data_IF_967808737113
#
_entry.id   IF_967808737113
#
_cell.length_a   1.000
_cell.length_b   1.000
_cell.length_c   1.000
_cell.angle_alpha   90.00
_cell.angle_beta   90.00
_cell.angle_gamma   90.00
#
_symmetry.space_group_name_H-M   'P 1'
#
loop_
_entity.id
_entity.type
_entity.pdbx_description
1 polymer ?
#
# COMPACT_ATOMS: atom_id res chain seq x y z
N UNK A 1 -19.11 0.74 -0.59
CA UNK A 1 -17.98 -0.17 -1.30
C UNK A 1 -16.41 0.68 -0.83
N UNK A 2 -16.34 -0.06 0.20
CA UNK A 2 -14.83 0.52 0.85
C UNK A 2 -13.37 0.67 0.06
N UNK A 3 -13.26 1.42 0.32
CA UNK A 3 -11.66 1.95 -0.64
C UNK A 3 -10.78 0.54 0.23
N UNK A 4 -9.84 -0.26 -0.80
CA UNK A 4 -9.53 -0.97 -0.33
C UNK A 4 -8.13 -1.09 -1.27
N UNK A 5 -6.97 -1.72 -0.50
CA UNK A 5 -5.50 -1.71 -1.29
C UNK A 5 -5.38 -3.63 -1.33
N UNK A 6 -4.78 -3.79 -2.53
CA UNK A 6 -4.63 -5.07 -3.06
C UNK A 6 -3.12 -5.26 -2.99
N UNK A 7 -2.77 -6.43 -1.70
CA UNK A 7 -1.47 -6.61 -2.14
C UNK A 7 -1.14 -7.96 -2.24
N UNK A 8 0.02 -7.78 -3.02
CA UNK A 8 0.67 -8.82 -3.93
C UNK A 8 2.63 -9.73 -3.30
N UNK A 9 2.09 -10.90 -2.38
CA UNK A 9 3.09 -10.91 -2.51
C UNK A 9 3.95 -12.24 -3.33
N UNK A 10 4.63 -11.53 -4.20
CA UNK A 10 5.76 -11.97 -5.21
C UNK A 10 6.25 -13.54 -5.22
N UNK A 11 6.97 -13.68 -3.75
CA UNK A 11 7.39 -14.70 -3.14
C UNK A 11 6.98 -15.86 -3.31
N UNK A 12 5.81 -15.10 -2.12
CA UNK A 12 4.91 -16.58 -2.25
C UNK A 12 3.81 -16.75 -2.69
N UNK A 13 3.63 -15.87 -3.90
CA UNK A 13 3.07 -16.16 -4.82
C UNK A 13 1.14 -15.47 -3.97
N UNK A 14 0.77 -15.07 -3.51
CA UNK A 14 -0.03 -14.22 -2.27
C UNK A 14 -0.83 -13.07 -2.74
N UNK A 15 -2.11 -13.18 -3.09
CA UNK A 15 -3.24 -12.04 -3.18
C UNK A 15 -4.23 -11.76 -1.63
N UNK A 16 -3.81 -10.68 -1.28
CA UNK A 16 -4.59 -10.26 0.07
C UNK A 16 -5.55 -8.73 -0.44
N UNK A 17 -6.08 -9.03 0.19
CA UNK A 17 -7.31 -7.22 0.08
C UNK A 17 -7.27 -6.80 1.68
N UNK A 18 -6.76 -5.64 1.85
CA UNK A 18 -6.64 -4.73 3.10
C UNK A 18 -7.76 -3.65 3.07
N UNK A 19 -8.35 -3.21 3.98
CA UNK A 19 -8.84 -2.15 4.27
C UNK A 19 -7.94 -0.77 4.03
N UNK A 20 -8.65 0.50 3.68
CA UNK A 20 -7.57 1.24 3.44
C UNK A 20 -6.90 2.14 4.85
N UNK A 21 -6.30 1.89 5.32
CA UNK A 21 -5.33 2.60 6.37
C UNK A 21 -5.94 3.88 6.79
N UNK A 22 -6.32 4.63 7.37
CA UNK A 22 -6.90 5.53 8.02
C UNK A 22 -5.69 7.14 7.36
N UNK A 23 -4.55 6.28 7.61
CA UNK A 23 -3.35 7.92 7.50
C UNK A 23 -3.33 7.71 5.94
N UNK A 24 -4.05 6.72 4.79
CA UNK A 24 -4.20 6.96 3.57
C UNK A 24 -4.80 7.34 3.14
N UNK A 25 -6.20 7.88 4.05
CA UNK A 25 -7.81 7.85 3.44
C UNK A 25 -7.95 9.24 2.81
N UNK A 26 -6.76 10.23 2.93
CA UNK A 26 -7.01 11.48 2.77
C UNK A 26 -6.22 11.78 1.29
N UNK A 27 -5.38 10.47 1.09
CA UNK A 27 -3.98 10.76 -0.08
C UNK A 27 -4.89 10.02 -1.49
N UNK A 28 -4.22 9.84 -2.03
CA UNK A 28 -4.19 9.64 -3.45
C UNK A 28 -3.37 9.79 -4.73
N UNK A 29 -3.65 8.75 -5.78
CA UNK A 29 -2.22 8.38 -6.81
C UNK A 29 -0.94 8.61 -6.60
N UNK A 30 -0.01 9.49 -6.80
CA UNK A 30 1.14 9.84 -6.09
C UNK A 30 1.28 10.25 -5.00
N UNK A 31 0.68 11.10 -4.09
CA UNK A 31 0.57 11.09 -2.78
C UNK A 31 0.54 9.60 -2.23
N UNK A 32 -0.19 9.14 -2.25
CA UNK A 32 -0.35 7.66 -1.56
C UNK A 32 1.13 6.71 -2.33
N UNK A 33 1.22 6.54 -3.42
CA UNK A 33 2.29 5.83 -3.25
C UNK A 33 3.37 5.93 -2.75
N UNK A 34 3.65 7.79 -3.01
CA UNK A 34 5.05 7.84 -2.48
C UNK A 34 5.04 7.34 -1.00
N UNK A 35 4.14 7.79 0.23
CA UNK A 35 3.80 7.34 1.13
C UNK A 35 3.80 6.01 1.58
N UNK A 36 3.24 5.36 0.81
CA UNK A 36 3.59 3.86 0.65
C UNK A 36 4.93 3.22 0.87
N UNK A 37 5.76 3.64 0.06
CA UNK A 37 7.03 3.26 -0.47
C UNK A 37 7.99 3.83 0.57
N UNK A 38 7.62 5.12 1.19
CA UNK A 38 8.69 5.79 2.28
C UNK A 38 8.49 5.09 3.47
N UNK A 39 7.59 4.33 3.84
CA UNK A 39 6.70 3.51 5.04
C UNK A 39 7.60 2.40 5.25
N UNK A 40 7.10 1.71 3.86
CA UNK A 40 7.44 0.17 3.43
C UNK A 40 9.02 -0.54 2.88
N UNK A 41 9.96 0.75 2.44
CA UNK A 41 10.60 0.14 1.49
C UNK A 41 12.30 0.87 2.75
N UNK A 42 12.73 0.03 2.61
CA UNK A 42 14.56 1.11 3.22
C UNK A 42 14.60 1.85 2.47
N UNK A 43 15.84 2.88 2.66
CA UNK A 43 16.44 4.14 1.56
C UNK A 43 17.17 3.13 1.55
N UNK A 44 18.04 2.01 1.65
CA UNK A 44 19.24 1.74 1.07
C UNK A 44 18.74 0.36 0.25
N UNK A 45 17.49 0.01 -0.16
CA UNK A 45 17.35 -0.89 -1.47
C UNK A 45 17.85 -1.31 -2.18
#
# INVERSE_FOLDING_TARGET
MGKKILRVDMTDLKASFEDLPADYAALGGRGMTSVIVSNEVPPTC
#
